data_IF_134116215900
#
_entry.id   IF_134116215900
#
_cell.length_a   1.000
_cell.length_b   1.000
_cell.length_c   1.000
_cell.angle_alpha   90.00
_cell.angle_beta   90.00
_cell.angle_gamma   90.00
#
_symmetry.space_group_name_H-M   'P 1'
#
loop_
_entity.id
_entity.type
_entity.pdbx_description
1 polymer ?
#
# COMPACT_ATOMS: atom_id res chain seq x y z
N UNK A 1 -22.86 -27.05 10.33
CA UNK A 1 -22.12 -26.27 11.00
C UNK A 1 -22.65 -24.74 10.30
N UNK A 2 -22.47 -23.64 11.47
CA UNK A 2 -22.32 -22.55 10.98
C UNK A 2 -20.99 -22.22 10.40
N UNK A 3 -20.45 -21.47 9.22
CA UNK A 3 -19.37 -20.93 8.66
C UNK A 3 -19.16 -20.11 9.59
N UNK A 4 -17.77 -19.88 9.83
CA UNK A 4 -17.13 -18.85 10.35
C UNK A 4 -16.73 -17.64 8.83
N UNK A 5 -17.20 -16.79 9.14
CA UNK A 5 -17.61 -15.62 8.59
C UNK A 5 -15.89 -15.02 8.05
N UNK A 6 -15.32 -14.75 7.24
CA UNK A 6 -13.54 -14.41 7.20
C UNK A 6 -13.64 -13.32 6.36
N UNK A 7 -13.60 -11.95 6.36
CA UNK A 7 -12.74 -10.97 5.66
C UNK A 7 -11.30 -10.88 5.31
N UNK A 8 -11.12 -10.96 4.26
CA UNK A 8 -9.86 -10.83 3.81
C UNK A 8 -9.44 -9.74 2.90
N UNK A 9 -8.84 -8.42 3.88
CA UNK A 9 -7.80 -7.50 3.17
C UNK A 9 -6.75 -7.77 2.46
N UNK A 10 -7.16 -8.21 0.56
CA UNK A 10 -5.99 -8.16 0.37
C UNK A 10 -5.46 -7.19 -0.78
N UNK A 11 -5.27 -5.82 -0.26
CA UNK A 11 -4.35 -4.76 -0.85
C UNK A 11 -3.47 -5.09 -1.59
N UNK A 12 -2.82 -5.14 -2.82
CA UNK A 12 -1.85 -5.40 -3.43
C UNK A 12 -0.79 -4.30 -2.66
N UNK A 13 0.44 -3.54 -2.27
CA UNK A 13 1.02 -2.65 -2.06
C UNK A 13 0.76 -1.30 -3.13
N UNK A 14 0.61 -0.23 -1.94
CA UNK A 14 0.11 0.85 -2.08
C UNK A 14 -0.92 1.77 -2.40
N UNK A 15 -1.58 0.91 -1.74
CA UNK A 15 -3.14 0.66 -1.86
C UNK A 15 -4.06 1.16 -0.68
N UNK A 16 -3.31 1.78 0.10
CA UNK A 16 -3.29 2.50 1.79
C UNK A 16 -3.56 1.43 2.65
N UNK A 17 -2.69 0.15 2.55
CA UNK A 17 -2.71 -0.93 3.00
C UNK A 17 -2.22 -0.44 4.27
N UNK A 18 -1.41 0.40 4.79
CA UNK A 18 -0.75 0.73 6.42
C UNK A 18 -1.88 1.66 7.20
N UNK A 19 -2.69 2.42 6.06
CA UNK A 19 -3.75 2.68 7.01
C UNK A 19 -4.83 2.31 7.61
N UNK A 20 -5.55 1.33 6.56
CA UNK A 20 -6.41 0.16 6.57
C UNK A 20 -5.61 -0.40 8.25
N UNK A 21 -4.51 -0.96 8.10
CA UNK A 21 -4.02 -2.01 8.97
C UNK A 21 -3.71 -1.29 10.34
N UNK A 22 -3.14 0.33 10.22
CA UNK A 22 -3.22 0.90 11.44
C UNK A 22 -4.50 0.63 12.39
N UNK A 23 -5.32 1.35 11.24
CA UNK A 23 -7.00 1.66 11.62
C UNK A 23 -7.59 0.27 12.63
N UNK A 24 -7.75 -0.62 11.94
CA UNK A 24 -7.94 -1.96 11.93
C UNK A 24 -7.17 -2.65 13.67
N UNK A 25 -6.26 -1.91 13.67
CA UNK A 25 -5.16 -2.28 15.19
C UNK A 25 -5.41 -1.81 16.38
N UNK A 26 -5.80 -0.58 15.91
CA UNK A 26 -6.12 0.62 17.52
C UNK A 26 -7.67 0.01 17.46
N UNK A 27 -8.40 -0.03 16.40
CA UNK A 27 -9.81 -0.53 17.14
C UNK A 27 -10.13 -2.29 17.51
N UNK A 28 -9.07 -2.78 17.93
CA UNK A 28 -9.30 -4.10 17.68
C UNK A 28 -9.83 -4.48 18.89
N UNK A 29 -10.03 -3.95 20.23
CA UNK A 29 -10.80 -4.08 21.16
C UNK A 29 -12.09 -3.70 20.82
N UNK A 30 -12.66 -2.83 20.04
CA UNK A 30 -13.91 -1.98 20.02
C UNK A 30 -14.42 -3.04 18.99
N UNK A 31 -14.06 -3.89 17.76
CA UNK A 31 -13.93 -4.76 17.19
C UNK A 31 -14.59 -5.70 17.71
N UNK A 32 -13.86 -6.32 19.02
CA UNK A 32 -13.79 -7.72 19.66
C UNK A 32 -15.20 -7.38 20.18
N UNK A 33 -15.84 -6.25 20.96
CA UNK A 33 -16.76 -5.99 21.46
C UNK A 33 -17.94 -5.75 20.27
N UNK A 34 -17.62 -5.78 19.07
CA UNK A 34 -18.76 -5.90 18.45
C UNK A 34 -18.97 -7.00 17.49
N UNK A 35 -18.24 -8.31 18.15
CA UNK A 35 -18.21 -9.71 17.77
C UNK A 35 -17.10 -10.05 16.28
N UNK A 36 -16.22 -8.94 16.12
CA UNK A 36 -14.93 -8.97 15.10
C UNK A 36 -13.93 -8.85 15.85
N UNK A 37 -13.05 -10.62 15.08
CA UNK A 37 -11.75 -10.13 16.02
C UNK A 37 -10.79 -10.16 15.13
N UNK A 38 -9.80 -8.91 15.03
CA UNK A 38 -8.36 -7.97 14.41
C UNK A 38 -7.48 -9.42 14.88
N UNK A 39 -7.26 -10.72 14.60
CA UNK A 39 -5.90 -11.20 15.62
C UNK A 39 -4.93 -10.85 15.44
N UNK A 40 -4.58 -9.77 16.54
CA UNK A 40 -2.96 -9.13 16.57
C UNK A 40 -2.14 -8.96 18.00
N UNK A 41 -1.18 -9.15 17.67
CA UNK A 41 -0.50 -9.27 19.40
C UNK A 41 0.02 -8.13 20.13
N UNK A 42 0.18 -7.62 20.83
CA UNK A 42 0.04 -6.62 22.00
C UNK A 42 1.02 -5.31 21.52
N UNK A 43 2.34 -5.92 20.92
CA UNK A 43 3.60 -5.26 20.17
C UNK A 43 2.78 -4.77 18.94
N UNK A 44 2.60 -5.55 18.25
CA UNK A 44 2.11 -4.75 16.79
C UNK A 44 0.89 -3.20 17.51
N UNK A 45 0.07 -4.02 17.81
CA UNK A 45 -1.00 -3.39 18.60
C UNK A 45 -0.50 -1.99 18.82
N UNK A 46 0.60 -1.94 20.08
CA UNK A 46 1.06 -0.87 20.34
C UNK A 46 2.24 -0.30 19.32
N UNK A 47 2.75 -0.37 18.42
CA UNK A 47 3.09 0.25 17.18
C UNK A 47 2.14 0.68 16.67
N UNK A 48 1.00 -0.03 16.17
CA UNK A 48 -0.03 0.91 15.33
C UNK A 48 -0.37 2.04 16.30
N UNK A 49 -0.67 2.02 17.52
CA UNK A 49 -1.15 3.23 17.95
C UNK A 49 -0.17 4.50 18.26
N UNK A 50 0.82 4.13 18.11
CA UNK A 50 1.87 5.16 17.68
C UNK A 50 2.19 5.59 15.91
N UNK A 51 0.96 5.17 14.89
CA UNK A 51 1.25 5.37 13.64
C UNK A 51 2.62 4.73 12.56
N UNK A 52 3.41 3.87 13.36
CA UNK A 52 3.95 2.84 12.82
C UNK A 52 3.31 2.32 11.60
N UNK A 53 4.55 2.02 10.51
CA UNK A 53 3.96 1.06 9.66
C UNK A 53 3.82 -0.05 9.86
N UNK A 54 2.77 -0.95 9.87
CA UNK A 54 2.86 -2.63 10.24
C UNK A 54 2.64 -3.72 8.90
N UNK A 55 2.86 -3.96 8.69
CA UNK A 55 2.82 -5.63 7.63
C UNK A 55 1.35 -6.15 7.64
N UNK A 56 0.04 -5.97 8.50
CA UNK A 56 -0.79 -6.40 9.03
C UNK A 56 -0.92 -7.59 9.70
N UNK A 57 -1.92 -8.09 10.00
CA UNK A 57 -1.92 -9.02 11.27
C UNK A 57 -1.80 -11.12 10.92
N UNK A 58 -1.39 -10.66 9.88
CA UNK A 58 -1.29 -12.20 8.88
C UNK A 58 -0.14 -12.32 8.33
N UNK A 59 0.99 -13.31 8.09
CA UNK A 59 2.00 -13.39 7.58
C UNK A 59 2.22 -14.88 7.17
N UNK A 60 2.33 -15.12 6.52
CA UNK A 60 2.48 -16.86 4.99
C UNK A 60 3.25 -17.29 6.01
N UNK A 61 3.54 -18.64 6.42
CA UNK A 61 4.65 -19.27 7.00
C UNK A 61 4.74 -20.50 5.85
N UNK A 62 5.66 -20.81 5.62
CA UNK A 62 6.42 -20.92 4.69
C UNK A 62 6.16 -22.63 4.66
N UNK A 63 5.71 -23.19 5.25
CA UNK A 63 5.62 -24.49 5.90
C UNK A 63 4.08 -25.25 6.20
N UNK A 64 3.39 -24.45 5.66
CA UNK A 64 1.86 -24.68 5.57
C UNK A 64 0.80 -23.37 4.70
N UNK A 65 0.23 -24.33 3.97
CA UNK A 65 -0.72 -23.54 2.89
C UNK A 65 -1.46 -22.25 3.60
N UNK A 66 -1.72 -21.45 2.15
CA UNK A 66 -2.79 -20.50 2.63
C UNK A 66 -4.12 -21.34 3.33
N UNK A 67 -4.34 -22.36 2.52
CA UNK A 67 -5.97 -23.10 3.06
C UNK A 67 -5.63 -23.43 4.30
N UNK A 68 -4.69 -24.68 4.87
CA UNK A 68 -4.50 -24.93 6.23
C UNK A 68 -4.28 -23.83 7.16
N UNK A 69 -3.40 -22.70 6.90
CA UNK A 69 -4.04 -21.79 8.15
C UNK A 69 -4.91 -20.91 8.38
N UNK A 70 -5.51 -20.70 7.20
CA UNK A 70 -6.77 -20.63 7.52
C UNK A 70 -8.19 -21.26 8.18
N UNK A 71 -7.67 -22.33 7.54
CA UNK A 71 -8.65 -23.85 8.44
C UNK A 71 -8.36 -23.55 10.23
N UNK A 72 -7.20 -23.25 10.95
CA UNK A 72 -6.36 -23.41 11.28
C UNK A 72 -7.30 -22.47 12.42
N UNK A 73 -7.50 -20.67 12.34
CA UNK A 73 -7.75 -20.08 12.65
C UNK A 73 -8.79 -20.03 12.95
N UNK A 74 -9.76 -20.82 11.89
CA UNK A 74 -11.27 -20.60 11.90
C UNK A 74 -11.65 -21.94 13.32
N UNK A 75 -10.81 -23.15 13.09
CA UNK A 75 -11.70 -24.22 14.42
C UNK A 75 -10.73 -23.23 15.73
N UNK A 76 -10.13 -22.20 15.78
CA UNK A 76 -9.79 -21.90 17.26
C UNK A 76 -9.97 -20.08 17.07
N UNK A 77 -11.53 -20.28 16.15
CA UNK A 77 -12.64 -19.48 16.67
C UNK A 77 -13.53 -19.99 17.26
N UNK A 78 -13.55 -20.00 18.62
CA UNK A 78 -14.48 -20.39 20.08
C UNK A 78 -15.74 -19.66 19.92
N UNK A 79 -15.88 -18.55 19.71
CA UNK A 79 -16.78 -17.60 19.95
C UNK A 79 -18.18 -17.18 18.37
N UNK A 80 -17.15 -17.81 17.79
CA UNK A 80 -18.04 -17.74 16.52
C UNK A 80 -18.11 -16.27 15.82
N UNK A 81 -17.11 -15.70 16.20
CA UNK A 81 -16.90 -14.47 16.00
C UNK A 81 -16.55 -14.18 14.59
N UNK A 82 -16.98 -13.41 13.76
CA UNK A 82 -15.90 -12.33 12.50
C UNK A 82 -14.63 -12.43 12.50
N UNK A 83 -13.71 -12.90 11.34
CA UNK A 83 -12.80 -12.64 11.69
C UNK A 83 -11.97 -11.43 10.24
N UNK A 84 -11.35 -10.79 10.78
CA UNK A 84 -10.48 -10.05 9.38
C UNK A 84 -9.50 -9.99 9.70
N UNK A 85 -8.69 -10.81 8.42
CA UNK A 85 -7.46 -10.60 7.93
C UNK A 85 -6.99 -9.73 7.06
N UNK A 86 -5.78 -8.95 7.12
CA UNK A 86 -5.20 -7.90 6.51
C UNK A 86 -3.48 -8.39 6.57
N UNK A 87 -3.17 -8.53 5.14
CA UNK A 87 -1.97 -8.38 4.88
C UNK A 87 -1.91 -8.34 3.40
N UNK A 88 -0.69 -7.36 2.71
CA UNK A 88 -0.12 -7.40 1.51
C UNK A 88 0.54 -8.98 0.69
N UNK A 89 0.74 -9.57 1.08
CA UNK A 89 1.24 -10.71 0.75
C UNK A 89 -0.03 -11.71 0.24
N UNK A 90 -1.33 -12.03 1.11
CA UNK A 90 -2.57 -12.59 0.80
C UNK A 90 -2.25 -12.12 -0.78
N UNK A 91 -2.55 -11.16 -1.14
CA UNK A 91 -2.52 -10.61 -2.54
C UNK A 91 -2.28 -11.94 -3.68
N UNK A 92 -0.71 -11.86 -3.34
CA UNK A 92 -0.52 -13.26 -3.99
C UNK A 92 -0.48 -14.35 -4.21
N UNK A 93 -1.54 -14.92 -2.53
CA UNK A 93 -1.42 -16.35 -2.37
C UNK A 93 -3.01 -16.65 -2.37
N UNK A 94 -4.26 -15.60 -2.94
CA UNK A 94 -5.68 -15.75 -3.03
C UNK A 94 -5.74 -16.41 -4.23
N UNK A 95 -5.01 -16.71 -5.40
CA UNK A 95 -5.31 -17.94 -6.54
C UNK A 95 -5.04 -18.78 -6.10
N UNK A 96 -4.05 -19.67 -5.17
CA UNK A 96 -4.28 -20.93 -4.50
C UNK A 96 -5.31 -21.12 -3.87
N UNK A 97 -5.50 -20.09 -2.70
CA UNK A 97 -6.81 -20.43 -1.70
C UNK A 97 -8.42 -20.72 -2.88
N UNK A 98 -8.39 -19.94 -3.73
CA UNK A 98 -9.43 -19.98 -4.06
C UNK A 98 -9.66 -21.02 -4.94
N UNK A 99 -8.49 -21.52 -6.01
CA UNK A 99 -8.77 -22.83 -6.71
C UNK A 99 -8.90 -23.98 -5.78
N UNK A 100 -8.59 -23.86 -4.60
CA UNK A 100 -8.89 -24.99 -3.21
C UNK A 100 -9.78 -24.60 -2.82
N UNK A 101 -11.01 -24.07 -3.22
CA UNK A 101 -12.16 -23.85 -2.66
C UNK A 101 -13.00 -25.12 -1.83
N UNK A 102 -12.86 -26.01 -2.26
CA UNK A 102 -13.66 -27.69 -2.12
C UNK A 102 -13.10 -27.95 -0.36
N UNK A 103 -12.00 -27.30 -0.27
CA UNK A 103 -11.53 -27.95 1.35
C UNK A 103 -11.47 -27.13 2.00
N UNK A 104 -12.21 -25.59 1.75
CA UNK A 104 -12.42 -24.67 3.13
C UNK A 104 -14.14 -24.16 2.82
N UNK A 105 -14.55 -24.53 1.94
CA UNK A 105 -15.67 -23.93 1.47
C UNK A 105 -17.09 -24.21 2.39
N UNK A 106 -17.10 -25.62 2.91
CA UNK A 106 -17.79 -25.59 4.14
C UNK A 106 -17.86 -25.21 5.13
N UNK A 107 -16.50 -24.78 5.90
CA UNK A 107 -16.07 -23.92 7.24
C UNK A 107 -16.11 -22.56 6.90
N UNK A 108 -15.86 -21.80 6.32
CA UNK A 108 -15.59 -20.20 6.20
C UNK A 108 -16.64 -19.63 5.18
N UNK A 109 -17.16 -18.85 5.50
CA UNK A 109 -17.65 -17.83 4.37
C UNK A 109 -16.74 -16.71 4.54
N UNK A 110 -16.17 -16.75 3.13
CA UNK A 110 -15.16 -15.79 2.72
C UNK A 110 -15.56 -14.63 1.90
N UNK A 111 -15.17 -13.24 2.55
CA UNK A 111 -15.82 -12.03 1.57
C UNK A 111 -14.38 -11.32 1.38
N UNK A 112 -13.96 -11.16 0.37
CA UNK A 112 -12.42 -10.72 -0.35
C UNK A 112 -12.53 -9.01 -0.21
N UNK A 113 -11.75 -8.53 0.01
CA UNK A 113 -11.63 -6.78 0.14
C UNK A 113 -10.53 -6.57 -0.54
N UNK A 114 -10.90 -6.37 -1.64
CA UNK A 114 -9.36 -5.87 -2.69
C UNK A 114 -9.52 -4.08 -2.87
N UNK A 115 -8.43 -3.83 -2.89
CA UNK A 115 -8.02 -2.39 -3.27
C UNK A 115 -7.68 -2.14 -4.40
N UNK A 116 -7.68 -1.25 -5.47
CA UNK A 116 -6.85 -1.44 -7.18
C UNK A 116 -6.97 0.34 -6.98
N UNK A 117 -5.64 0.91 -7.77
CA UNK A 117 -5.28 1.58 -7.82
C UNK A 117 -5.04 2.63 -9.66
N UNK A 118 -5.43 3.60 -9.61
CA UNK A 118 -4.99 4.23 -11.04
C UNK A 118 -3.35 3.46 -11.53
N UNK A 119 -3.42 3.40 -12.85
CA UNK A 119 -1.84 2.53 -13.40
C UNK A 119 -0.53 3.77 -13.08
N UNK A 120 -1.32 5.11 -13.26
CA UNK A 120 -0.10 6.33 -13.29
C UNK A 120 0.46 5.93 -11.95
N UNK A 121 -0.58 6.25 -10.70
CA UNK A 121 0.28 6.05 -9.42
C UNK A 121 0.59 5.32 -8.99
N UNK A 122 0.00 3.93 -9.34
CA UNK A 122 0.44 2.80 -8.86
C UNK A 122 1.82 2.72 -9.22
N UNK A 123 2.30 3.14 -10.42
CA UNK A 123 3.87 3.11 -11.01
C UNK A 123 4.76 4.08 -10.46
N UNK A 124 4.02 5.36 -10.17
CA UNK A 124 4.81 6.10 -9.29
C UNK A 124 5.01 5.37 -7.84
N UNK A 125 4.27 5.22 -7.22
CA UNK A 125 4.06 4.98 -5.72
C UNK A 125 5.54 3.63 -5.77
N UNK A 126 5.67 2.61 -6.80
CA UNK A 126 6.38 1.60 -7.17
C UNK A 126 7.59 2.06 -6.99
N UNK A 127 8.14 2.93 -8.08
CA UNK A 127 8.89 3.44 -8.08
C UNK A 127 9.76 4.35 -7.02
N UNK A 128 8.99 5.11 -6.75
CA UNK A 128 9.31 5.30 -4.85
C UNK A 128 9.61 4.55 -4.05
N UNK A 129 8.98 3.72 -3.96
CA UNK A 129 9.34 2.33 -3.07
C UNK A 129 11.03 1.77 -3.40
N UNK A 130 10.89 1.54 -4.47
CA UNK A 130 12.30 1.21 -4.92
C UNK A 130 13.21 1.79 -4.56
N UNK A 131 12.97 2.74 -5.15
CA UNK A 131 14.42 4.37 -4.68
C UNK A 131 14.26 4.12 -2.99
N UNK A 132 13.07 4.42 -1.83
CA UNK A 132 13.14 4.12 -0.93
C UNK A 132 14.13 3.04 0.27
N UNK A 133 13.56 2.12 -0.65
CA UNK A 133 13.63 0.68 0.67
C UNK A 133 14.71 -0.33 -0.58
N UNK A 134 14.65 -0.35 -1.67
CA UNK A 134 15.68 -1.51 -2.14
C UNK A 134 17.03 -0.58 -3.15
N UNK A 135 17.08 0.66 -2.96
CA UNK A 135 18.50 0.88 -3.25
C UNK A 135 18.32 1.83 -4.67
N UNK A 136 17.48 1.83 -5.38
CA UNK A 136 17.10 1.90 -7.24
C UNK A 136 17.81 3.22 -7.16
N UNK A 137 18.86 3.33 -8.08
CA UNK A 137 19.43 4.22 -8.69
C UNK A 137 18.95 4.79 -9.98
N UNK A 138 18.34 4.43 -10.86
CA UNK A 138 17.87 4.67 -11.99
C UNK A 138 16.72 5.83 -12.07
N UNK A 139 16.61 6.41 -12.65
CA UNK A 139 15.57 7.39 -12.85
C UNK A 139 14.21 6.56 -13.68
N UNK A 140 13.53 7.38 -13.76
CA UNK A 140 11.84 6.78 -13.44
C UNK A 140 11.79 6.07 -14.96
N UNK A 141 12.52 7.45 -16.31
CA UNK A 141 12.61 6.87 -17.73
C UNK A 141 13.23 6.06 -17.88
N UNK A 142 13.76 5.16 -17.00
CA UNK A 142 14.81 4.07 -17.43
C UNK A 142 14.01 2.75 -16.75
N UNK A 143 13.59 3.06 -15.75
CA UNK A 143 13.30 2.17 -14.34
C UNK A 143 12.02 1.16 -15.36
N UNK A 144 11.21 2.59 -16.36
CA UNK A 144 9.85 2.06 -16.84
C UNK A 144 10.51 1.44 -18.09
N UNK A 145 11.25 1.57 -19.05
CA UNK A 145 12.00 0.51 -20.01
C UNK A 145 12.82 -0.78 -20.05
N UNK A 146 13.23 -0.61 -18.67
CA UNK A 146 13.91 -2.12 -18.32
C UNK A 146 12.86 -3.26 -17.55
N UNK A 147 12.19 -2.69 -17.16
CA UNK A 147 11.03 -3.52 -16.45
C UNK A 147 9.79 -4.66 -17.33
N UNK A 148 9.94 -3.61 -18.60
CA UNK A 148 8.79 -4.20 -19.90
C UNK A 148 7.15 -4.36 -18.83
N UNK A 149 7.07 -2.90 -18.17
CA UNK A 149 6.13 -3.00 -17.40
C UNK A 149 4.67 -3.47 -18.15
N UNK A 150 4.00 -4.38 -17.71
CA UNK A 150 2.82 -4.45 -17.54
C UNK A 150 2.54 -4.63 -15.68
N UNK A 151 1.64 -3.49 -15.83
CA UNK A 151 1.41 -3.58 -14.27
C UNK A 151 1.33 -4.82 -13.82
N UNK A 152 2.07 -5.16 -13.26
CA UNK A 152 1.93 -7.12 -12.56
C UNK A 152 0.96 -7.19 -11.40
N UNK A 153 0.60 -5.76 -11.00
CA UNK A 153 -0.40 -5.47 -10.29
C UNK A 153 -2.23 -5.78 -10.92
N UNK A 154 -2.17 -4.75 -11.87
CA UNK A 154 -3.57 -4.94 -12.45
C UNK A 154 -3.78 -6.40 -12.59
N UNK A 155 -3.08 -7.23 -13.23
CA UNK A 155 -3.42 -8.55 -14.54
C UNK A 155 -3.04 -9.77 -12.99
N UNK A 156 -2.92 -9.25 -12.51
CA UNK A 156 -3.30 -10.11 -10.94
C UNK A 156 -4.33 -9.68 -10.28
N UNK A 157 -4.48 -8.43 -9.78
CA UNK A 157 -5.79 -8.23 -10.24
C UNK A 157 -7.31 -8.75 -10.30
N UNK A 158 -7.35 -8.93 -12.33
CA UNK A 158 -8.23 -9.13 -13.03
C UNK A 158 -8.05 -10.66 -13.03
N UNK A 159 -7.19 -11.44 -13.12
CA UNK A 159 -7.15 -12.89 -12.57
C UNK A 159 -7.85 -13.22 -11.43
N UNK A 160 -7.62 -12.63 -10.23
CA UNK A 160 -8.45 -12.79 -8.70
C UNK A 160 -9.64 -12.81 -9.05
N UNK A 161 -10.02 -11.54 -9.59
CA UNK A 161 -11.89 -11.19 -9.93
C UNK A 161 -12.08 -12.27 -10.63
N UNK A 162 -11.74 -12.95 -11.91
CA UNK A 162 -12.04 -14.03 -12.57
C UNK A 162 -12.06 -15.47 -11.72
N UNK A 163 -11.44 -15.65 -10.94
CA UNK A 163 -11.32 -16.67 -10.12
C UNK A 163 -12.26 -16.67 -9.15
N UNK A 164 -12.53 -15.20 -8.32
CA UNK A 164 -13.76 -15.07 -7.97
C UNK A 164 -15.30 -15.36 -8.13
N UNK A 165 -15.16 -14.89 -9.39
CA UNK A 165 -16.21 -15.06 -10.08
C UNK A 165 -16.41 -16.59 -10.43
N UNK A 166 -15.57 -17.31 -10.81
CA UNK A 166 -15.62 -19.10 -11.38
C UNK A 166 -16.10 -18.99 -9.66
N UNK A 167 -15.10 -19.20 -9.02
CA UNK A 167 -16.07 -19.62 -7.60
C UNK A 167 -16.83 -18.95 -7.23
N UNK A 168 -18.04 -18.37 -7.35
CA UNK A 168 -18.40 -17.35 -6.53
C UNK A 168 -18.29 -17.06 -5.23
N UNK A 169 -17.18 -16.29 -5.29
CA UNK A 169 -16.84 -15.75 -4.07
C UNK A 169 -16.83 -14.37 -3.42
N UNK A 170 -18.07 -14.18 -2.36
CA UNK A 170 -17.88 -12.93 -2.23
C UNK A 170 -16.99 -11.83 -1.97
N UNK A 171 -17.04 -10.18 -3.00
CA UNK A 171 -15.63 -9.72 -2.82
C UNK A 171 -16.44 -8.36 -3.20
N UNK A 172 -15.82 -7.80 -2.79
CA UNK A 172 -15.37 -5.95 -2.66
C UNK A 172 -14.70 -5.58 -3.34
N UNK A 173 -14.44 -4.88 -4.69
CA UNK A 173 -13.33 -4.12 -5.23
C UNK A 173 -13.43 -2.24 -4.95
N UNK A 174 -12.73 -1.83 -4.64
CA UNK A 174 -12.32 -0.21 -4.20
C UNK A 174 -11.30 0.33 -4.76
N UNK A 175 -11.85 1.36 -5.72
CA UNK A 175 -10.80 2.03 -6.21
C UNK A 175 -10.17 3.20 -5.32
N UNK A 176 -8.90 2.69 -4.98
CA UNK A 176 -8.01 3.37 -3.95
C UNK A 176 -7.84 5.08 -4.02
N UNK A 177 -7.56 5.12 -5.59
CA UNK A 177 -7.49 6.35 -5.90
C UNK A 177 -8.42 7.69 -5.64
N UNK A 178 -9.51 7.16 -5.70
CA UNK A 178 -10.68 7.87 -5.45
C UNK A 178 -10.83 8.33 -3.62
N UNK A 179 -11.21 7.03 -3.32
CA UNK A 179 -10.96 6.78 -1.40
C UNK A 179 -9.67 6.75 -1.15
N UNK A 180 -8.63 7.54 -1.28
CA UNK A 180 -7.43 7.79 -0.49
C UNK A 180 -7.80 8.24 1.01
N UNK A 181 -8.59 8.95 0.93
CA UNK A 181 -8.84 9.56 2.44
C UNK A 181 -9.60 8.87 3.14
N UNK A 182 -10.37 8.35 2.80
CA UNK A 182 -11.45 7.39 4.17
C UNK A 182 -11.22 6.19 4.05
N UNK A 183 -10.59 5.44 3.07
CA UNK A 183 -10.28 3.80 2.46
C UNK A 183 -10.39 3.38 3.97
N UNK A 184 -9.84 3.43 4.87
CA UNK A 184 -9.74 2.77 5.94
C UNK A 184 -11.11 3.07 6.78
N UNK A 185 -12.04 4.04 6.31
CA UNK A 185 -13.32 4.12 6.74
C UNK A 185 -14.14 3.65 6.51
N UNK A 186 -14.23 3.25 4.85
CA UNK A 186 -14.83 2.69 3.98
C UNK A 186 -14.85 1.36 4.78
N UNK A 187 -13.25 0.40 4.48
CA UNK A 187 -13.36 -0.86 5.02
C UNK A 187 -14.21 -1.06 6.49
N UNK A 188 -14.33 -0.23 7.27
CA UNK A 188 -14.81 -0.63 8.67
C UNK A 188 -16.21 -0.59 7.92
N UNK A 189 -17.42 0.40 7.57
CA UNK A 189 -18.41 0.26 6.80
C UNK A 189 -18.37 -0.98 6.07
N UNK A 190 -17.64 -1.55 5.50
CA UNK A 190 -18.00 -3.12 4.86
C UNK A 190 -18.06 -3.75 5.25
N UNK A 191 -17.28 -4.04 6.74
CA UNK A 191 -16.91 -4.92 7.85
C UNK A 191 -18.67 -5.17 8.83
N UNK A 192 -19.30 -4.05 8.61
CA UNK A 192 -20.35 -3.61 9.57
C UNK A 192 -20.23 -3.14 11.00
N UNK A 193 -19.00 -1.93 10.96
CA UNK A 193 -18.54 -1.73 12.04
C UNK A 193 -17.58 0.02 12.37
N UNK A 194 -18.56 0.71 11.32
CA UNK A 194 -18.23 2.03 10.90
C UNK A 194 -18.03 2.40 12.58
N UNK A 195 -18.69 2.45 12.97
CA UNK A 195 -18.65 3.22 14.72
C UNK A 195 -17.38 2.68 15.74
N UNK A 196 -16.84 1.76 15.22
CA UNK A 196 -15.46 1.27 16.27
C UNK A 196 -13.88 1.75 15.23
N UNK A 197 -14.64 2.94 14.22
CA UNK A 197 -13.63 3.59 13.53
C UNK A 197 -12.55 4.36 14.14
N UNK A 198 -11.50 4.33 14.60
CA UNK A 198 -10.73 5.37 15.34
C UNK A 198 -10.61 6.68 14.72
N UNK A 199 -11.66 7.32 14.88
CA UNK A 199 -11.89 8.76 13.82
C UNK A 199 -10.23 9.89 14.47
N UNK A 200 -10.43 9.63 15.93
CA UNK A 200 -9.65 10.41 16.47
C UNK A 200 -7.78 10.40 17.00
N UNK A 201 -7.62 9.55 16.28
CA UNK A 201 -6.37 8.95 16.02
C UNK A 201 -5.77 8.96 13.99
N UNK A 202 -6.59 8.89 13.66
CA UNK A 202 -6.44 8.71 12.21
C UNK A 202 -6.82 10.08 11.42
N UNK A 203 -7.33 10.82 11.92
CA UNK A 203 -7.95 12.26 11.44
C UNK A 203 -6.74 12.80 11.21
N UNK A 204 -6.01 13.54 9.93
CA UNK A 204 -5.09 13.97 9.73
C UNK A 204 -3.19 13.20 9.68
N UNK A 205 -4.06 11.91 10.26
CA UNK A 205 -2.76 11.25 9.94
C UNK A 205 -2.18 10.68 8.95
N UNK A 206 -0.50 11.26 8.65
CA UNK A 206 -0.36 10.79 7.20
C UNK A 206 1.09 9.48 7.90
N UNK A 207 0.65 8.63 7.66
CA UNK A 207 1.41 6.80 7.98
C UNK A 207 2.57 6.74 6.78
N UNK A 208 2.93 7.19 6.12
CA UNK A 208 4.08 6.96 5.31
C UNK A 208 4.10 7.87 3.65
N UNK A 209 4.34 9.35 4.10
CA UNK A 209 4.08 10.06 2.43
C UNK A 209 5.39 9.74 1.94
N UNK A 210 4.87 9.63 0.79
CA UNK A 210 5.79 10.08 -0.47
C UNK A 210 6.96 11.50 -0.38
N UNK A 211 8.01 10.79 -0.71
CA UNK A 211 9.06 12.00 -0.89
C UNK A 211 8.31 13.20 -1.80
N UNK A 212 8.99 13.81 -1.67
CA UNK A 212 8.85 15.12 -2.68
C UNK A 212 9.95 14.64 -3.75
N UNK A 213 9.77 15.81 -4.88
CA UNK A 213 10.52 15.30 -6.29
C UNK A 213 11.88 15.77 -5.77
N UNK A 214 12.61 16.69 -5.18
CA UNK A 214 13.74 16.56 -4.31
C UNK A 214 14.49 15.68 -3.92
N UNK A 215 13.93 15.56 -2.80
CA UNK A 215 14.10 14.47 -1.74
C UNK A 215 14.59 13.12 -2.54
N UNK A 216 13.33 12.66 -3.88
CA UNK A 216 13.54 11.48 -4.24
C UNK A 216 15.16 11.56 -5.25
N UNK A 217 15.38 12.81 -5.93
CA UNK A 217 16.00 13.11 -7.12
C UNK A 217 17.66 12.89 -6.11
N UNK A 218 17.47 13.45 -4.83
CA UNK A 218 19.00 13.27 -3.72
C UNK A 218 19.22 12.02 -3.35
N UNK A 219 17.92 11.06 -2.84
CA UNK A 219 18.27 10.03 -2.64
C UNK A 219 18.96 8.88 -3.52
N UNK A 220 18.04 9.13 -5.18
CA UNK A 220 18.81 8.53 -6.16
C UNK A 220 20.20 8.66 -6.60
N UNK A 221 20.60 9.90 -6.23
CA UNK A 221 22.29 10.42 -5.95
C UNK A 221 22.78 9.52 -4.95
N UNK A 222 22.27 9.79 -3.37
CA UNK A 222 22.74 8.65 -2.52
C UNK A 222 22.76 7.30 -3.27
N UNK A 223 21.86 6.71 -3.49
CA UNK A 223 21.42 5.30 -3.84
C UNK A 223 22.63 4.90 -4.73
N UNK A 224 23.06 5.85 -5.56
CA UNK A 224 24.14 5.32 -6.99
C UNK A 224 25.39 5.33 -6.21
N UNK A 225 25.91 6.11 -5.30
CA UNK A 225 26.97 6.25 -4.80
C UNK A 225 27.05 5.39 -3.60
N UNK A 226 26.40 5.38 -2.78
CA UNK A 226 26.35 4.33 -1.31
C UNK A 226 26.07 3.33 -1.38
N UNK A 227 24.82 2.74 -1.76
CA UNK A 227 23.84 1.43 -1.44
C UNK A 227 24.77 -0.04 -1.37
N UNK A 228 25.57 0.31 -2.38
CA UNK A 228 26.82 -1.05 -1.90
C UNK A 228 27.00 -1.16 -0.81
N UNK A 229 27.86 -0.35 -0.18
CA UNK A 229 28.53 -0.17 1.13
C UNK A 229 27.64 -0.24 1.97
N UNK A 230 26.46 0.43 1.63
CA UNK A 230 25.98 0.61 2.86
C UNK A 230 24.12 0.29 2.92
N UNK A 231 23.82 -1.25 2.42
CA UNK A 231 22.55 -1.52 1.81
C UNK A 231 21.34 -0.71 2.78
N UNK A 232 20.96 0.16 3.98
CA UNK A 232 19.58 1.09 4.33
C UNK A 232 20.02 1.64 4.41
N UNK A 233 20.97 2.49 3.95
CA UNK A 233 21.14 4.21 3.93
C UNK A 233 19.66 4.79 3.31
N UNK A 234 19.27 4.02 2.02
CA UNK A 234 17.75 4.23 1.37
C UNK A 234 16.61 4.27 2.76
N UNK A 235 16.44 3.16 3.31
CA UNK A 235 15.31 3.15 3.90
C UNK A 235 15.85 4.27 5.50
N UNK A 236 16.86 4.58 5.82
CA UNK A 236 17.39 5.10 7.10
C UNK A 236 17.10 6.63 6.82
N UNK A 237 17.67 7.42 5.48
CA UNK A 237 17.39 8.77 4.81
C UNK A 237 15.57 8.88 4.29
N UNK A 238 15.12 8.25 4.39
CA UNK A 238 13.79 7.97 3.73
C UNK A 238 13.22 8.51 5.03
N UNK A 239 13.31 6.98 6.07
CA UNK A 239 12.65 7.48 7.15
C UNK A 239 12.46 9.06 7.98
N UNK A 240 14.40 9.45 8.03
CA UNK A 240 14.24 10.86 8.80
C UNK A 240 13.48 11.80 7.93
N UNK A 241 13.93 12.02 6.87
CA UNK A 241 12.58 12.62 5.75
C UNK A 241 11.57 12.84 6.04
N UNK A 242 11.02 11.41 6.00
CA UNK A 242 9.56 11.53 6.26
C UNK A 242 8.71 11.70 7.74
N UNK A 243 9.75 11.39 8.58
CA UNK A 243 9.46 11.94 10.60
C UNK A 243 9.86 13.65 10.45
N UNK A 244 10.57 13.79 10.01
CA UNK A 244 10.80 15.58 10.24
C UNK A 244 10.46 16.48 9.12
N UNK A 245 9.40 15.84 7.97
CA UNK A 245 8.59 16.50 7.47
C UNK A 245 7.30 15.76 7.16
N UNK A 246 6.32 14.89 7.83
CA UNK A 246 5.54 14.51 7.46
C UNK A 246 4.63 15.20 6.44
N UNK A 247 4.11 16.45 6.24
CA UNK A 247 3.60 17.23 5.09
C UNK A 247 4.12 17.63 3.96
N UNK A 248 5.52 17.55 3.77
CA UNK A 248 5.48 17.64 2.81
C UNK A 248 5.00 17.07 1.45
N UNK A 249 4.54 17.89 0.32
CA UNK A 249 3.63 17.65 -0.31
C UNK A 249 4.53 16.35 -1.79
N UNK A 250 3.66 15.32 -1.97
CA UNK A 250 4.53 14.17 -2.74
C UNK A 250 4.95 14.61 -4.29
N UNK A 251 5.99 14.14 -4.66
CA UNK A 251 6.46 14.78 -5.63
C UNK A 251 5.50 13.97 -7.01
N UNK A 252 5.36 14.34 -7.86
CA UNK A 252 4.58 13.82 -9.22
C UNK A 252 5.98 13.46 -10.12
N UNK A 253 6.13 12.75 -10.90
CA UNK A 253 6.84 12.29 -11.60
C UNK A 253 6.04 12.16 -13.03
N UNK A 254 6.49 12.71 -14.07
CA UNK A 254 5.96 12.92 -15.63
C UNK A 254 6.54 12.09 -16.14
N UNK A 255 5.41 10.51 -16.73
CA UNK A 255 5.96 9.64 -17.37
C UNK A 255 5.72 10.33 -18.72
N UNK A 256 6.74 10.21 -19.94
CA UNK A 256 5.91 10.28 -20.81
C UNK A 256 4.73 10.31 -21.91
N UNK A 257 3.91 10.75 -22.58
CA UNK A 257 2.62 10.20 -23.09
C UNK A 257 3.02 9.33 -23.85
N UNK A 258 3.98 8.85 -24.50
CA UNK A 258 4.21 7.62 -25.39
C UNK A 258 4.52 6.59 -24.68
N UNK A 259 5.11 6.67 -23.05
CA UNK A 259 5.17 5.40 -22.01
C UNK A 259 3.80 5.13 -21.69
N UNK A 260 2.84 6.04 -21.73
CA UNK A 260 1.79 5.87 -21.09
C UNK A 260 0.55 5.19 -21.94
N UNK A 261 0.94 5.29 -23.04
CA UNK A 261 0.29 4.90 -24.12
C UNK A 261 -0.01 3.45 -24.50
N UNK A 262 1.70 2.85 -24.59
CA UNK A 262 2.33 1.80 -23.81
C UNK A 262 1.82 1.28 -22.74
N UNK A 263 1.66 1.36 -21.90
CA UNK A 263 1.76 0.87 -20.18
C UNK A 263 -0.35 0.39 -20.23
N UNK A 264 -1.22 1.78 -20.96
CA UNK A 264 -2.51 1.58 -20.98
C UNK A 264 -2.35 0.46 -21.92
N UNK A 265 -1.91 0.23 -23.07
CA UNK A 265 -2.49 -0.69 -24.05
C UNK A 265 -1.99 -1.91 -23.42
N UNK A 266 -1.21 -2.67 -22.54
CA UNK A 266 -0.60 -3.35 -22.38
C UNK A 266 -1.72 -3.69 -21.18
N UNK A 267 -1.74 -3.06 -20.42
CA UNK A 267 -2.86 -3.30 -19.47
C UNK A 267 -4.33 -3.08 -19.89
N UNK A 268 -4.86 -3.07 -20.63
CA UNK A 268 -5.90 -2.43 -21.72
C UNK A 268 -6.85 -3.86 -21.21
N UNK A 269 -6.90 -5.04 -21.47
CA UNK A 269 -7.41 -6.15 -21.00
C UNK A 269 -8.31 -6.86 -19.14
N UNK A 270 -6.94 -6.16 -18.39
CA UNK A 270 -7.34 -6.39 -17.47
C UNK A 270 -7.91 -4.92 -16.73
N UNK A 271 -7.73 -3.92 -16.79
CA UNK A 271 -8.48 -2.37 -16.90
C UNK A 271 -10.01 -2.87 -16.87
N UNK A 272 -10.45 -3.61 -18.25
CA UNK A 272 -11.74 -3.89 -18.65
C UNK A 272 -12.60 -4.61 -17.73
N UNK A 273 -11.58 -5.75 -17.17
CA UNK A 273 -12.17 -6.85 -16.31
C UNK A 273 -12.33 -5.78 -14.99
N UNK A 274 -11.13 -4.93 -14.37
CA UNK A 274 -11.69 -4.54 -13.09
C UNK A 274 -12.82 -3.61 -13.15
N UNK A 275 -13.10 -3.08 -14.45
CA UNK A 275 -13.46 -1.58 -14.44
C UNK A 275 -15.16 -2.78 -14.38
N UNK A 276 -15.03 -3.38 -14.85
CA UNK A 276 -16.51 -4.12 -14.97
C UNK A 276 -17.00 -4.86 -13.70
N UNK A 277 -16.39 -4.62 -12.99
CA UNK A 277 -16.73 -4.97 -11.29
C UNK A 277 -16.56 -3.57 -10.34
N UNK A 278 -16.36 -2.79 -10.71
CA UNK A 278 -17.03 -1.40 -10.29
C UNK A 278 -17.74 -0.64 -10.84
N UNK A 279 -18.69 0.56 -10.01
CA UNK A 279 -19.60 1.34 -10.61
C UNK A 279 -18.85 2.39 -11.42
N UNK A 280 -19.71 2.67 -12.17
CA UNK A 280 -18.91 4.23 -13.78
C UNK A 280 -18.51 4.73 -12.90
N UNK A 281 -18.83 5.36 -12.00
CA UNK A 281 -17.89 6.43 -11.03
C UNK A 281 -16.97 6.21 -10.32
N UNK A 282 -16.40 5.33 -10.48
CA UNK A 282 -15.44 4.83 -9.38
C UNK A 282 -14.56 3.69 -10.37
N UNK A 283 -14.57 3.67 -11.81
CA UNK A 283 -13.76 3.03 -12.84
C UNK A 283 -12.51 3.48 -12.83
N UNK A 284 -11.25 2.84 -12.95
CA UNK A 284 -10.24 3.39 -13.16
C UNK A 284 -9.97 3.61 -14.59
N UNK A 285 -9.06 5.08 -15.28
CA UNK A 285 -8.85 4.95 -16.39
C UNK A 285 -8.24 4.12 -17.61
N UNK A 286 -8.55 4.17 -18.75
CA UNK A 286 -8.62 3.31 -19.43
C UNK A 286 -7.39 3.64 -20.31
N UNK A 287 -7.11 5.29 -20.21
CA UNK A 287 -6.13 5.96 -21.22
C UNK A 287 -5.37 6.77 -20.32
N UNK A 288 -4.06 7.21 -20.59
CA UNK A 288 -3.67 8.41 -20.42
C UNK A 288 -4.57 9.76 -20.06
N UNK A 289 -4.81 9.99 -18.74
CA UNK A 289 -5.45 11.41 -18.28
C UNK A 289 -4.71 12.88 -18.98
N UNK A 290 -4.58 13.23 -20.05
CA UNK A 290 -4.06 15.03 -20.83
C UNK A 290 -3.88 15.00 -19.08
N UNK A 291 -2.85 15.08 -18.56
CA UNK A 291 -2.06 15.92 -17.57
C UNK A 291 -2.43 17.55 -18.02
N UNK A 292 -3.81 17.65 -16.70
CA UNK A 292 -4.05 19.13 -16.37
C UNK A 292 -2.20 19.82 -15.97
N UNK A 293 -1.74 20.51 -16.95
CA UNK A 293 -0.42 21.01 -16.35
C UNK A 293 -0.47 21.60 -15.20
N UNK A 294 -0.21 21.63 -13.96
CA UNK A 294 -0.01 22.38 -12.89
C UNK A 294 0.47 23.82 -13.63
N UNK A 295 -0.80 24.42 -13.78
CA UNK A 295 -0.45 26.04 -14.54
C UNK A 295 0.85 26.33 -13.57
N UNK A 296 1.93 26.50 -14.35
CA UNK A 296 2.79 27.12 -13.78
C UNK A 296 2.61 28.01 -13.03
N UNK A 297 2.49 28.29 -12.06
CA UNK A 297 2.10 29.72 -11.05
C UNK A 297 3.60 30.43 -11.50
N UNK A 298 3.03 30.83 -12.55
CA UNK A 298 3.90 32.36 -12.73
C UNK A 298 3.93 33.68 -11.81
N UNK A 299 3.22 33.66 -10.91
CA UNK A 299 3.05 34.12 -9.80
C UNK A 299 3.07 33.57 -8.46
N UNK A 300 3.78 32.86 -8.19
CA UNK A 300 4.36 32.27 -7.13
C UNK A 300 4.55 33.68 -5.89
N UNK A 301 3.71 34.01 -4.86
CA UNK A 301 4.37 34.94 -4.16
C UNK A 301 5.51 35.17 -3.54
N UNK A 302 6.01 35.74 -3.65
CA UNK A 302 7.79 35.99 -2.54
C UNK A 302 7.40 34.90 -1.24
N UNK A 303 6.11 34.88 -0.49
CA UNK A 303 6.32 33.98 0.75
C UNK A 303 6.32 32.46 0.25
N UNK A 304 5.75 31.97 -1.02
CA UNK A 304 5.32 30.67 -0.78
C UNK A 304 7.34 30.18 -1.62
N UNK A 305 7.79 31.30 -2.26
CA UNK A 305 9.76 30.94 -2.98
C UNK A 305 10.11 31.01 -1.78
N UNK A 306 10.03 31.98 -0.41
CA UNK A 306 10.89 31.52 0.67
C UNK A 306 10.54 30.60 1.35
N UNK A 307 8.45 30.23 1.34
CA UNK A 307 8.68 28.70 2.00
C UNK A 307 9.24 27.66 1.20
N UNK A 308 9.40 27.52 0.05
CA UNK A 308 9.96 26.24 -0.71
C UNK A 308 11.50 26.17 -0.56
N UNK A 309 11.93 27.50 -0.68
CA UNK A 309 13.40 27.02 0.12
C UNK A 309 13.76 26.62 1.11
N UNK A 310 12.78 27.42 2.48
CA UNK A 310 13.33 26.50 3.44
C UNK A 310 12.82 25.41 3.55
N UNK A 311 11.83 24.48 3.09
CA UNK A 311 11.99 23.36 2.95
C UNK A 311 12.86 22.30 2.42
N UNK A 312 13.23 22.88 1.32
CA UNK A 312 14.45 22.53 0.16
C UNK A 312 15.63 22.61 1.39
N UNK A 313 16.40 23.03 1.73
CA UNK A 313 16.77 23.77 2.68
C UNK A 313 17.05 22.68 4.33
N UNK A 314 16.09 22.58 4.74
CA UNK A 314 15.68 21.82 5.84
C UNK A 314 15.74 20.00 5.59
N UNK A 315 15.35 19.98 4.30
CA UNK A 315 15.64 18.43 3.68
C UNK A 315 16.93 18.55 3.16
N UNK A 316 17.86 19.12 2.67
CA UNK A 316 18.88 19.00 2.54
C UNK A 316 20.08 19.13 4.05
N UNK A 317 19.67 19.44 4.71
CA UNK A 317 20.24 19.47 6.23
C UNK A 317 19.86 17.97 6.69
N UNK A 318 18.49 17.62 6.35
CA UNK A 318 18.69 15.81 7.32
C UNK A 318 18.78 15.13 6.46
N UNK A 319 19.62 15.43 5.48
CA UNK A 319 20.17 13.78 4.11
C UNK A 319 21.44 13.97 4.57
N UNK A 320 21.88 15.33 4.76
CA UNK A 320 23.54 15.42 5.63
C UNK A 320 23.67 15.13 6.74
N UNK A 321 22.88 15.48 7.81
CA UNK A 321 23.18 14.77 8.74
C UNK A 321 22.72 13.38 8.96
N UNK A 322 22.08 12.64 8.53
CA UNK A 322 21.55 11.48 8.76
C UNK A 322 22.84 10.63 7.80
N UNK A 323 23.11 11.12 6.79
CA UNK A 323 24.44 10.71 5.87
C UNK A 323 25.57 10.81 6.98
N UNK A 324 25.81 11.52 7.40
CA UNK A 324 27.07 11.54 8.56
C UNK A 324 27.25 10.72 9.60
N UNK A 325 25.74 10.50 10.23
CA UNK A 325 25.60 9.03 11.66
C UNK A 325 26.01 8.01 10.47
N UNK A 326 25.18 7.55 9.47
CA UNK A 326 25.62 6.39 8.64
C UNK A 326 26.67 5.97 8.55
N UNK A 327 27.89 7.08 7.78
CA UNK A 327 28.79 7.08 7.57
C UNK A 327 29.72 6.85 8.80
N UNK A 328 29.72 7.49 9.76
CA UNK A 328 30.62 7.74 11.33
C UNK A 328 30.55 6.57 11.71
N UNK A 329 28.89 5.59 11.86
CA UNK A 329 28.56 4.33 12.56
C UNK A 329 29.72 3.30 11.48
N UNK A 330 30.45 2.54 12.40
CA UNK A 330 31.22 1.39 11.80
C UNK A 330 29.99 0.46 11.15
N UNK A 331 30.14 0.14 10.37
CA UNK A 331 29.16 -0.86 9.75
C UNK A 331 29.20 -2.20 10.53
N UNK A 332 28.21 -2.92 10.94
CA UNK A 332 27.98 -4.27 11.51
C UNK A 332 28.80 -5.04 11.09
N UNK A 333 29.78 -5.67 11.27
CA UNK A 333 30.43 -6.94 10.57
C UNK A 333 28.85 -7.66 10.58
N UNK A 334 28.71 -8.71 9.67
CA UNK A 334 27.50 -9.22 9.61
C UNK A 334 28.18 -10.55 9.53
N UNK A 335 28.09 -11.10 10.62
CA UNK A 335 28.25 -12.41 11.16
C UNK A 335 27.28 -13.38 10.22
#
# INVERSE_FOLDING_TARGET
MNKTKLFLHIGHGKTGTSAIQSSLAIASEKLAALGIEYPINAKLRDRASQLEITSGNWKAKSETSLTEQLLEITRNNKNNSTIILSSESLFWLIPDLLSRKSDWGDFIDLHIIMAVREVEEMLSSEYQQLVKRHGNSMLLGQFIRTRNFVSSHHAKAAEIIDLMSQHKTSNTIINYSKHRKDISRLVFKLIGAEEAYPEDKMAGAVINRSLSRKELDFLIMINKLYHNKFPSISTTISDALIKRQPNLEAGQYRISEKQLEKIYKKNEAALQKINACLDSNEQLSTHSIPNKQPKEDTHSSAEQIRRMREEELLSVKVIRDTLLEVLTTKPKQAN
#
